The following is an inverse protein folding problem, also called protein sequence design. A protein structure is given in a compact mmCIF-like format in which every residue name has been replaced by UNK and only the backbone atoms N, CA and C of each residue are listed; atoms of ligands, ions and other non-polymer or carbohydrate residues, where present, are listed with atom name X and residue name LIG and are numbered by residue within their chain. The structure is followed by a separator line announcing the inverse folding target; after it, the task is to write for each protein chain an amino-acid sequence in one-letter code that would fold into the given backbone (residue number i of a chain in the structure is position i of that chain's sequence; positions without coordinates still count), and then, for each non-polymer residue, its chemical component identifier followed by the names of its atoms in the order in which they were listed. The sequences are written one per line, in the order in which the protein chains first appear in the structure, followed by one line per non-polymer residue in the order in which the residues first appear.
data_IF_587243533216
#
_entry.id   IF_587243533216
#
_cell.length_a   1.000
_cell.length_b   1.000
_cell.length_c   1.000
_cell.angle_alpha   90.00
_cell.angle_beta   90.00
_cell.angle_gamma   90.00
#
_symmetry.space_group_name_H-M   'P 1'
#
loop_
_entity.id
_entity.type
_entity.pdbx_description
1 polymer ?
#
# COMPACT_ATOMS: atom_id res chain seq x y z
N UNK A 1 20.76 14.56 8.70
CA UNK A 1 20.21 13.36 9.54
C UNK A 1 20.87 12.22 9.29
N UNK A 2 21.53 11.11 10.49
CA UNK A 2 22.65 10.51 10.48
C UNK A 2 21.95 9.05 11.03
N UNK A 3 21.73 8.17 10.55
CA UNK A 3 21.23 6.73 10.69
C UNK A 3 22.97 6.27 11.62
N UNK A 4 23.09 5.09 12.50
CA UNK A 4 23.96 4.19 13.07
C UNK A 4 23.51 2.90 12.15
N UNK A 5 25.16 2.43 11.45
CA UNK A 5 25.00 1.46 10.56
C UNK A 5 24.48 0.20 11.19
N UNK A 6 24.70 -0.15 12.48
CA UNK A 6 25.15 -1.87 13.05
C UNK A 6 23.87 -1.46 13.63
N UNK A 7 23.10 -0.54 14.60
CA UNK A 7 21.94 -0.58 15.38
C UNK A 7 20.86 -0.33 14.02
N UNK A 8 20.69 0.07 13.17
CA UNK A 8 19.62 1.04 12.09
C UNK A 8 18.96 2.49 12.74
N UNK A 9 19.40 2.55 14.25
CA UNK A 9 18.82 4.09 15.14
C UNK A 9 19.22 5.48 14.58
N UNK A 10 18.57 6.19 14.33
CA UNK A 10 18.29 7.23 14.01
C UNK A 10 19.56 7.65 15.43
N UNK A 11 20.51 8.88 14.97
CA UNK A 11 21.57 9.44 15.55
C UNK A 11 20.91 11.26 16.17
N UNK A 12 21.04 11.32 17.34
CA UNK A 12 20.72 12.71 17.74
C UNK A 12 22.14 13.46 17.77
N UNK A 13 22.12 14.97 17.90
CA UNK A 13 23.06 15.85 17.69
C UNK A 13 23.06 15.87 19.29
N UNK A 14 24.38 15.75 20.02
CA UNK A 14 24.82 16.67 21.06
C UNK A 14 26.14 17.25 21.20
N UNK A 15 26.21 18.66 20.80
CA UNK A 15 27.17 19.65 20.56
C UNK A 15 27.35 19.52 19.04
N UNK A 16 29.25 18.82 19.36
CA UNK A 16 29.75 18.49 17.77
C UNK A 16 29.78 16.97 17.59
N UNK A 17 28.86 15.98 18.43
CA UNK A 17 28.82 14.63 18.43
C UNK A 17 27.40 14.01 18.09
N UNK A 18 27.36 12.97 17.30
CA UNK A 18 26.43 12.21 16.88
C UNK A 18 26.40 11.05 18.27
N UNK A 19 25.62 11.04 18.79
CA UNK A 19 25.11 10.12 19.51
C UNK A 19 23.68 9.06 19.95
N UNK A 20 24.12 7.76 19.58
CA UNK A 20 22.79 6.97 19.25
C UNK A 20 22.00 6.91 20.72
N UNK A 21 20.99 6.98 21.06
CA UNK A 21 20.45 6.49 22.33
C UNK A 21 20.18 4.81 22.51
N UNK A 22 20.23 4.25 21.50
CA UNK A 22 19.64 2.90 21.31
C UNK A 22 20.87 1.82 21.56
N UNK A 23 22.41 2.14 21.64
CA UNK A 23 23.36 1.77 21.48
C UNK A 23 23.88 1.88 22.20
N UNK A 24 24.40 3.11 22.79
CA UNK A 24 24.93 4.44 23.47
C UNK A 24 26.65 4.79 22.71
N UNK A 25 26.04 4.34 21.47
CA UNK A 25 27.56 4.90 20.36
C UNK A 25 27.60 6.52 19.81
N UNK A 26 29.00 6.77 19.94
CA UNK A 26 29.09 8.33 19.30
C UNK A 26 30.04 8.54 18.41
N UNK A 27 29.48 9.54 17.65
CA UNK A 27 30.72 9.87 16.58
C UNK A 27 30.62 11.04 16.18
N UNK A 28 32.04 12.07 15.51
CA UNK A 28 32.00 13.11 15.64
C UNK A 28 31.56 14.26 14.46
N UNK A 29 30.57 14.52 14.67
CA UNK A 29 29.96 15.27 13.44
C UNK A 29 30.99 15.99 12.14
N UNK A 30 30.70 15.87 11.25
CA UNK A 30 31.25 16.12 10.18
C UNK A 30 30.49 17.71 9.54
N UNK A 31 30.97 19.31 10.24
CA UNK A 31 29.93 20.25 9.44
C UNK A 31 30.18 20.23 8.09
N UNK A 32 31.13 20.07 7.25
CA UNK A 32 31.10 19.86 5.65
C UNK A 32 30.50 18.53 5.75
N UNK A 33 30.55 17.38 5.61
CA UNK A 33 29.19 17.12 5.23
C UNK A 33 27.50 17.10 5.39
N UNK A 34 27.65 17.95 6.58
CA UNK A 34 26.35 18.47 7.27
C UNK A 34 25.68 19.79 6.13
N UNK A 35 26.88 20.56 5.69
CA UNK A 35 26.82 21.52 4.66
C UNK A 35 26.26 21.28 3.56
N UNK A 36 26.89 20.15 2.75
CA UNK A 36 26.43 19.43 1.77
C UNK A 36 24.89 18.94 1.52
N UNK A 37 24.61 18.87 2.82
CA UNK A 37 23.15 17.43 3.21
C UNK A 37 22.07 18.96 3.28
N UNK A 38 22.48 20.21 3.08
CA UNK A 38 21.52 21.65 3.06
C UNK A 38 21.07 21.57 2.26
N UNK A 39 19.99 20.83 1.89
CA UNK A 39 19.17 21.14 0.84
C UNK A 39 18.87 22.29 0.05
N UNK A 40 19.52 22.92 -1.19
CA UNK A 40 19.33 23.95 -1.77
C UNK A 40 18.96 23.50 -3.34
N UNK A 41 19.10 22.37 -3.51
CA UNK A 41 17.84 22.19 -4.68
C UNK A 41 16.36 21.92 -4.07
N UNK A 42 15.99 23.06 -4.85
CA UNK A 42 14.17 22.95 -4.32
C UNK A 42 13.39 21.78 -4.74
N UNK A 43 12.96 21.05 -4.03
CA UNK A 43 11.75 20.55 -4.25
C UNK A 43 11.27 20.33 -6.02
N UNK A 44 11.97 19.47 -6.48
CA UNK A 44 11.53 19.66 -8.26
C UNK A 44 10.34 18.58 -8.23
N UNK A 45 9.35 19.17 -9.02
CA UNK A 45 7.93 18.91 -9.25
C UNK A 45 7.72 18.12 -10.45
N UNK A 46 8.68 17.32 -10.01
CA UNK A 46 8.98 16.15 -11.57
C UNK A 46 7.61 15.59 -11.67
N UNK A 47 6.58 16.04 -10.83
CA UNK A 47 5.26 14.68 -10.90
C UNK A 47 5.70 13.73 -10.16
N UNK A 48 4.43 13.27 -9.36
CA UNK A 48 4.46 11.69 -9.14
C UNK A 48 5.04 10.79 -9.84
N UNK A 49 5.80 9.87 -9.70
CA UNK A 49 5.85 8.58 -10.51
C UNK A 49 5.00 7.78 -11.06
N UNK A 50 4.89 7.53 -12.17
CA UNK A 50 3.83 6.39 -12.69
C UNK A 50 3.65 5.29 -11.77
N UNK A 51 2.52 5.42 -11.49
CA UNK A 51 1.82 4.28 -10.46
C UNK A 51 0.88 3.22 -11.32
N UNK A 52 1.14 2.33 -11.31
CA UNK A 52 0.08 1.50 -12.11
C UNK A 52 -0.71 1.14 -11.44
N UNK A 53 -2.01 1.76 -11.85
CA UNK A 53 -3.07 1.54 -11.04
C UNK A 53 -3.44 -0.02 -10.83
N UNK A 54 -2.91 -0.87 -10.00
CA UNK A 54 -3.72 -2.17 -10.15
C UNK A 54 -5.07 -2.31 -9.67
N UNK A 55 -5.85 -1.77 -9.16
CA UNK A 55 -7.15 -1.70 -9.34
C UNK A 55 -8.21 -1.12 -10.09
N UNK A 56 -7.75 -0.89 -11.53
CA UNK A 56 -8.98 -0.07 -12.79
C UNK A 56 -8.60 -1.54 -13.93
N UNK A 57 -9.57 -2.50 -13.35
CA UNK A 57 -10.32 -3.43 -14.31
C UNK A 57 -10.04 -4.87 -13.77
N UNK A 58 -9.66 -4.99 -12.74
CA UNK A 58 -9.02 -6.14 -11.96
C UNK A 58 -10.57 -6.49 -11.31
N UNK A 59 -12.40 -6.79 -11.32
CA UNK A 59 -12.70 -6.81 -10.96
C UNK A 59 -12.54 -8.21 -10.49
N UNK A 60 -12.05 -8.40 -8.97
CA UNK A 60 -11.54 -9.32 -8.34
C UNK A 60 -12.28 -10.92 -8.43
N UNK A 61 -12.06 -11.99 -9.03
CA UNK A 61 -12.71 -13.04 -9.24
C UNK A 61 -12.16 -13.97 -8.07
N UNK A 62 -13.32 -14.76 -7.73
CA UNK A 62 -12.98 -15.73 -6.48
C UNK A 62 -13.51 -17.00 -7.20
N UNK A 63 -13.15 -17.96 -6.16
CA UNK A 63 -13.56 -19.47 -6.73
C UNK A 63 -15.29 -19.50 -6.30
N UNK A 64 -16.34 -19.68 -7.32
CA UNK A 64 -17.47 -19.62 -6.60
C UNK A 64 -18.33 -20.35 -7.91
N UNK A 65 -19.02 -21.48 -7.47
CA UNK A 65 -19.64 -22.07 -8.60
C UNK A 65 -20.97 -21.53 -9.30
N UNK A 66 -20.83 -21.27 -10.35
CA UNK A 66 -22.20 -20.59 -11.14
C UNK A 66 -23.33 -21.50 -10.59
N UNK A 67 -24.47 -20.75 -10.39
CA UNK A 67 -25.89 -22.10 -10.09
C UNK A 67 -26.46 -22.30 -11.60
N UNK A 68 -26.08 -21.48 -12.42
CA UNK A 68 -27.27 -21.98 -13.48
C UNK A 68 -26.66 -23.45 -14.29
N UNK A 69 -27.86 -23.70 -14.45
CA UNK A 69 -27.68 -25.18 -14.92
C UNK A 69 -26.93 -25.27 -16.07
N UNK A 70 -27.00 -24.50 -17.21
CA UNK A 70 -26.23 -24.52 -18.64
C UNK A 70 -24.40 -23.47 -18.19
N UNK A 71 -24.21 -23.47 -17.04
CA UNK A 71 -22.93 -22.90 -16.71
C UNK A 71 -22.38 -23.79 -15.91
N UNK A 72 -21.25 -24.37 -16.42
CA UNK A 72 -19.88 -25.17 -15.51
C UNK A 72 -19.42 -24.07 -15.24
N UNK A 73 -19.15 -23.31 -15.15
CA UNK A 73 -18.14 -22.10 -13.99
C UNK A 73 -18.14 -22.13 -13.18
N UNK A 74 -16.67 -22.30 -12.25
CA UNK A 74 -16.46 -22.20 -10.72
C UNK A 74 -15.65 -21.11 -10.38
N UNK A 75 -16.17 -20.02 -10.96
CA UNK A 75 -15.46 -18.73 -11.25
C UNK A 75 -16.40 -17.22 -10.92
N UNK A 76 -16.62 -16.46 -10.15
CA UNK A 76 -17.44 -15.36 -10.57
C UNK A 76 -16.32 -14.09 -9.90
N UNK A 77 -17.02 -12.96 -10.01
CA UNK A 77 -16.38 -11.48 -9.66
C UNK A 77 -17.37 -10.98 -8.02
N UNK A 78 -17.20 -10.01 -8.00
CA UNK A 78 -18.00 -9.85 -6.86
C UNK A 78 -18.30 -8.44 -6.62
N UNK A 79 -19.17 -7.52 -6.58
CA UNK A 79 -19.85 -6.51 -6.01
C UNK A 79 -20.56 -6.24 -4.51
N UNK A 80 -19.61 -5.35 -4.25
CA UNK A 80 -20.74 -5.04 -2.29
C UNK A 80 -22.34 -4.29 -3.00
N UNK A 81 -23.22 -4.45 -2.53
CA UNK A 81 -24.10 -4.08 -2.50
C UNK A 81 -25.00 -3.86 -1.19
N UNK A 82 -25.39 -2.63 -1.30
CA UNK A 82 -26.30 -2.27 -0.24
C UNK A 82 -27.72 -3.62 0.06
N UNK A 83 -28.28 -3.47 1.26
CA UNK A 83 -29.87 -4.50 1.11
C UNK A 83 -30.86 -3.17 0.41
N UNK A 84 -31.80 -3.94 -0.13
CA UNK A 84 -32.91 -2.79 0.08
C UNK A 84 -33.31 -2.26 1.50
N UNK A 85 -33.29 -0.91 2.16
CA UNK A 85 -33.33 -0.87 3.52
C UNK A 85 -31.93 -0.81 4.55
N UNK A 86 -30.67 -0.61 4.05
CA UNK A 86 -29.83 0.43 4.04
C UNK A 86 -28.94 -0.53 5.26
N UNK A 87 -29.36 -1.09 6.04
CA UNK A 87 -28.89 -2.25 7.48
C UNK A 87 -27.36 -2.92 7.11
N UNK A 88 -27.07 -3.56 5.92
CA UNK A 88 -26.23 -4.39 5.28
C UNK A 88 -25.81 -4.55 4.40
N UNK A 89 -24.26 -4.25 3.70
CA UNK A 89 -23.30 -5.23 2.65
C UNK A 89 -24.23 -6.60 2.01
N UNK A 90 -24.41 -6.85 1.06
CA UNK A 90 -24.27 -8.00 0.58
C UNK A 90 -23.29 -8.29 -0.95
N UNK A 91 -22.33 -9.20 -0.57
CA UNK A 91 -21.74 -9.30 -2.16
C UNK A 91 -23.02 -10.21 -3.44
N UNK A 92 -22.74 -9.08 -4.52
CA UNK A 92 -23.39 -9.67 -5.79
C UNK A 92 -22.64 -9.84 -6.99
N UNK A 93 -22.88 -11.85 -6.73
CA UNK A 93 -21.72 -12.30 -7.72
C UNK A 93 -21.87 -12.03 -9.25
N UNK A 94 -20.87 -12.22 -10.10
CA UNK A 94 -21.18 -12.51 -11.31
C UNK A 94 -20.13 -13.28 -12.14
N UNK A 95 -21.29 -14.18 -12.91
CA UNK A 95 -20.40 -15.34 -13.73
C UNK A 95 -19.44 -15.18 -14.60
N UNK A 96 -18.26 -15.52 -14.72
CA UNK A 96 -17.58 -14.52 -15.63
C UNK A 96 -17.12 -15.23 -17.06
N UNK A 97 -18.20 -16.56 -16.73
CA UNK A 97 -18.44 -16.97 -18.21
C UNK A 97 -19.51 -16.62 -18.78
N UNK A 98 -20.87 -16.98 -17.98
CA UNK A 98 -22.39 -17.07 -18.74
C UNK A 98 -22.70 -15.19 -18.27
N UNK A 99 -22.30 -14.74 -17.19
CA UNK A 99 -22.59 -13.25 -16.83
C UNK A 99 -23.98 -13.26 -15.85
N UNK A 100 -24.08 -14.88 -15.48
CA UNK A 100 -25.40 -14.30 -14.67
C UNK A 100 -24.87 -14.03 -13.32
N UNK A 101 -26.14 -13.26 -12.70
CA UNK A 101 -25.81 -12.96 -11.35
C UNK A 101 -26.78 -13.15 -9.97
N UNK A 102 -26.39 -13.93 -8.88
CA UNK A 102 -26.62 -14.11 -8.16
C UNK A 102 -26.13 -13.44 -6.68
N UNK A 103 -26.81 -13.94 -5.26
CA UNK A 103 -26.42 -13.39 -3.96
C UNK A 103 -26.28 -14.41 -3.41
N UNK A 104 -25.12 -14.97 -2.61
CA UNK A 104 -24.96 -15.53 -1.56
C UNK A 104 -26.14 -16.38 -0.69
N UNK A 105 -26.42 -17.23 -0.66
CA UNK A 105 -27.64 -17.65 -0.59
C UNK A 105 -27.39 -17.69 1.17
#
# INVERSE_FOLDING_TARGET
MQFYDECGSIMHTEGDTWVCRSCENEEQRDSQAEAVMATQDGQQDDGAPAVADATQGTTETMQEPCPADDCDSNRASYEMLPKPGGSYEVRLFTCVKCGHKWRES
#
